data_IF_855155738108
#
_entry.id   IF_855155738108
#
_cell.length_a   1.000
_cell.length_b   1.000
_cell.length_c   1.000
_cell.angle_alpha   90.00
_cell.angle_beta   90.00
_cell.angle_gamma   90.00
#
_symmetry.space_group_name_H-M   'P 1'
#
loop_
_entity.id
_entity.type
_entity.pdbx_description
1 polymer ?
#
# COMPACT_ATOMS: atom_id res chain seq x y z
N UNK A 1 -19.41 1.84 -20.21
CA UNK A 1 -18.29 1.36 -18.68
C UNK A 1 -18.57 -0.25 -17.79
N UNK A 2 -17.56 -0.57 -18.26
CA UNK A 2 -18.29 -2.14 -17.35
C UNK A 2 -17.52 -1.82 -15.89
N UNK A 3 -18.34 -2.03 -14.93
CA UNK A 3 -17.81 -2.37 -13.46
C UNK A 3 -16.97 -3.65 -12.99
N UNK A 4 -15.56 -3.16 -12.60
CA UNK A 4 -14.37 -4.30 -12.19
C UNK A 4 -14.68 -4.88 -10.84
N UNK A 5 -14.91 -3.25 -9.81
CA UNK A 5 -14.80 -3.93 -8.22
C UNK A 5 -15.76 -2.76 -7.95
N UNK A 6 -16.15 -3.20 -6.63
CA UNK A 6 -16.61 -1.75 -6.11
C UNK A 6 -16.64 -1.99 -4.67
N UNK A 7 -16.18 -1.41 -3.70
CA UNK A 7 -15.60 -1.06 -2.49
C UNK A 7 -16.61 0.17 -2.21
N UNK A 8 -16.29 0.18 -0.01
CA UNK A 8 -17.34 1.50 0.18
C UNK A 8 -16.57 2.75 0.04
N UNK A 9 -15.58 2.82 -0.38
CA UNK A 9 -14.32 3.80 -0.35
C UNK A 9 -14.56 3.96 -2.38
N UNK A 10 -14.14 3.59 -2.73
CA UNK A 10 -14.50 3.83 -4.79
C UNK A 10 -14.94 2.42 -5.47
N UNK A 11 -15.49 3.09 -6.60
CA UNK A 11 -15.97 2.20 -7.75
C UNK A 11 -14.68 1.96 -8.58
N UNK A 12 -14.87 1.19 -9.31
CA UNK A 12 -13.55 0.85 -10.46
C UNK A 12 -14.39 0.28 -11.73
N UNK A 13 -14.17 0.80 -12.64
CA UNK A 13 -14.61 0.46 -13.89
C UNK A 13 -13.62 0.17 -15.08
N UNK A 14 -13.98 -0.40 -16.08
CA UNK A 14 -13.55 -0.33 -17.15
C UNK A 14 -14.33 0.56 -18.48
N UNK A 15 -13.59 1.37 -19.20
CA UNK A 15 -14.20 2.12 -20.51
C UNK A 15 -13.34 2.37 -21.18
N UNK A 16 -13.86 1.32 -22.03
CA UNK A 16 -12.68 0.66 -23.24
C UNK A 16 -11.55 1.11 -22.73
N UNK A 17 -10.32 2.04 -22.95
CA UNK A 17 -9.07 1.16 -23.07
C UNK A 17 -8.91 2.13 -21.82
N UNK A 18 -9.88 2.75 -20.60
CA UNK A 18 -9.24 3.58 -19.54
C UNK A 18 -9.97 2.85 -18.18
N UNK A 19 -8.84 2.82 -17.72
CA UNK A 19 -9.87 2.32 -15.64
C UNK A 19 -10.15 3.68 -14.99
N UNK A 20 -11.28 3.64 -14.91
CA UNK A 20 -11.72 4.95 -14.30
C UNK A 20 -12.29 4.24 -12.98
N UNK A 21 -11.53 4.91 -11.84
CA UNK A 21 -11.14 5.11 -10.55
C UNK A 21 -12.06 5.99 -9.94
N UNK A 22 -13.60 5.70 -9.51
CA UNK A 22 -14.42 6.58 -9.22
C UNK A 22 -14.34 6.60 -7.63
N UNK A 23 -14.36 7.75 -6.79
CA UNK A 23 -14.37 7.73 -5.50
C UNK A 23 -15.57 8.39 -4.91
N UNK A 24 -15.98 7.55 -3.98
CA UNK A 24 -17.45 7.45 -2.81
C UNK A 24 -17.83 8.40 -2.19
N UNK A 25 -16.33 9.37 -2.01
CA UNK A 25 -16.17 10.91 -1.32
C UNK A 25 -15.50 11.80 -2.13
N UNK A 26 -15.91 13.20 -1.67
CA UNK A 26 -15.19 14.01 -2.09
C UNK A 26 -13.73 14.53 -0.98
N UNK A 27 -12.96 14.35 -1.44
CA UNK A 27 -11.28 14.53 -0.60
C UNK A 27 -10.78 14.68 -2.18
N UNK A 28 -10.63 16.25 -2.65
CA UNK A 28 -9.94 16.32 -3.80
C UNK A 28 -8.08 16.42 -3.11
N UNK A 29 -7.87 16.51 -2.47
CA UNK A 29 -6.53 16.31 -2.25
C UNK A 29 -6.32 14.69 -1.97
N UNK A 30 -6.41 13.82 -1.49
CA UNK A 30 -6.39 12.64 -1.29
C UNK A 30 -6.44 12.14 -3.31
N UNK A 31 -7.54 12.58 -3.85
CA UNK A 31 -7.30 12.00 -5.99
C UNK A 31 -5.91 13.15 -5.79
N UNK A 32 -5.57 13.85 -6.29
CA UNK A 32 -3.99 14.88 -6.94
C UNK A 32 -3.13 14.06 -5.67
N UNK A 33 -3.11 13.47 -5.06
CA UNK A 33 -1.87 12.94 -4.23
C UNK A 33 -1.93 11.81 -4.80
N UNK A 34 -2.59 10.52 -5.38
CA UNK A 34 -2.57 9.21 -6.00
C UNK A 34 -2.62 9.81 -7.03
N UNK A 35 -2.93 10.81 -8.18
CA UNK A 35 -2.50 11.48 -9.33
C UNK A 35 -1.33 11.79 -8.97
N UNK A 36 -0.69 12.30 -8.74
CA UNK A 36 0.65 12.89 -8.56
C UNK A 36 1.76 11.70 -8.36
N UNK A 37 1.39 10.47 -7.57
CA UNK A 37 2.19 9.58 -6.88
C UNK A 37 2.36 9.01 -7.85
N UNK A 38 1.58 8.19 -8.69
CA UNK A 38 1.06 7.22 -9.79
C UNK A 38 2.03 8.22 -11.08
N UNK A 39 1.69 9.38 -11.40
CA UNK A 39 2.25 9.84 -12.58
C UNK A 39 3.99 9.81 -12.38
N UNK A 40 4.40 10.46 -11.06
CA UNK A 40 5.60 10.02 -10.84
C UNK A 40 6.44 9.21 -10.92
N UNK A 41 5.85 8.48 -10.25
CA UNK A 41 6.09 6.68 -10.47
C UNK A 41 6.70 5.83 -11.77
N UNK A 42 5.88 6.39 -12.59
CA UNK A 42 5.66 6.34 -14.19
C UNK A 42 6.45 7.24 -14.50
N UNK A 43 7.10 8.42 -14.49
CA UNK A 43 8.28 8.96 -14.98
C UNK A 43 9.48 8.55 -14.33
N UNK A 44 9.52 8.07 -13.11
CA UNK A 44 10.80 7.17 -12.91
C UNK A 44 10.82 5.49 -13.70
N UNK A 45 10.11 5.12 -14.69
CA UNK A 45 10.28 4.14 -15.24
C UNK A 45 9.66 2.85 -14.00
N UNK A 46 9.21 2.93 -13.00
CA UNK A 46 8.30 1.45 -12.13
C UNK A 46 7.08 1.51 -13.45
N UNK A 47 6.83 0.10 -13.46
CA UNK A 47 5.55 -0.31 -14.24
C UNK A 47 4.58 0.00 -13.76
N UNK A 48 3.47 0.75 -13.57
CA UNK A 48 2.17 1.37 -13.15
C UNK A 48 1.16 1.67 -14.36
N UNK A 49 -0.38 1.67 -13.85
CA UNK A 49 -1.15 2.90 -14.97
C UNK A 49 -0.84 3.67 -15.33
N UNK A 50 -0.62 4.37 -16.68
CA UNK A 50 -0.23 5.97 -16.61
C UNK A 50 -1.52 6.75 -16.21
N UNK A 51 -1.13 7.46 -15.29
CA UNK A 51 -2.45 8.77 -14.72
C UNK A 51 -2.55 9.34 -16.28
N UNK A 52 -4.05 9.73 -16.41
CA UNK A 52 -5.07 10.15 -17.91
C UNK A 52 -5.49 11.59 -17.02
N UNK A 53 -5.99 11.24 -16.13
CA UNK A 53 -6.84 12.58 -15.62
C UNK A 53 -7.44 12.68 -14.58
N UNK A 54 -7.70 14.11 -13.79
CA UNK A 54 -9.13 14.16 -12.85
C UNK A 54 -10.70 14.37 -13.30
N UNK A 55 -11.54 13.74 -13.41
CA UNK A 55 -12.85 14.44 -13.82
C UNK A 55 -13.52 14.39 -12.57
N UNK A 56 -14.13 15.92 -12.30
CA UNK A 56 -15.13 15.93 -11.26
C UNK A 56 -16.33 16.01 -12.07
N UNK A 57 -17.26 14.86 -11.53
CA UNK A 57 -18.55 14.71 -11.59
C UNK A 57 -19.77 15.67 -10.50
N UNK A 58 -20.36 16.96 -11.10
CA UNK A 58 -20.69 17.42 -10.05
C UNK A 58 -21.74 16.75 -9.32
N UNK A 59 -21.44 17.66 -7.95
CA UNK A 59 -22.41 16.35 -6.83
C UNK A 59 -22.40 15.08 -6.90
N UNK A 60 -21.84 14.60 -7.26
CA UNK A 60 -21.63 13.10 -7.29
C UNK A 60 -20.07 12.64 -6.68
N UNK A 61 -18.65 13.26 -7.47
CA UNK A 61 -17.95 12.08 -7.22
C UNK A 61 -16.66 12.59 -8.44
N UNK A 62 -15.61 12.22 -7.95
CA UNK A 62 -14.17 12.24 -8.29
C UNK A 62 -14.02 10.89 -9.25
N UNK A 63 -13.59 11.45 -10.26
CA UNK A 63 -13.10 10.13 -11.17
C UNK A 63 -11.62 9.84 -11.33
N UNK A 64 -10.56 9.16 -11.27
CA UNK A 64 -9.22 9.19 -11.61
C UNK A 64 -9.24 8.18 -12.93
N UNK A 65 -9.04 8.81 -14.02
CA UNK A 65 -8.67 8.01 -15.24
C UNK A 65 -7.17 7.81 -15.48
N UNK A 66 -6.83 6.45 -15.88
CA UNK A 66 -5.33 5.46 -15.72
C UNK A 66 -5.48 5.09 -17.41
N UNK A 67 -4.47 4.59 -17.96
CA UNK A 67 -4.71 3.42 -18.86
C UNK A 67 -4.98 2.05 -18.43
N UNK A 68 -5.87 1.27 -19.36
CA UNK A 68 -6.27 0.17 -18.48
C UNK A 68 -5.09 -0.69 -19.26
N UNK A 69 -5.17 -1.52 -18.07
CA UNK A 69 -3.74 -2.65 -18.17
C UNK A 69 -5.10 -4.16 -18.00
N UNK A 70 -4.14 -4.92 -18.98
CA UNK A 70 -4.95 -6.31 -18.04
C UNK A 70 -4.17 -6.83 -17.37
N UNK A 71 -3.83 -6.21 -16.46
CA UNK A 71 -2.79 -6.78 -14.97
C UNK A 71 -3.51 -8.30 -14.56
N UNK A 72 -3.12 -9.67 -14.59
CA UNK A 72 -3.11 -10.34 -13.71
C UNK A 72 -2.58 -10.17 -12.18
N UNK A 73 -3.64 -10.38 -11.61
CA UNK A 73 -3.00 -9.96 -9.81
C UNK A 73 -2.41 -11.27 -9.36
N UNK A 74 -1.50 -10.79 -7.95
CA UNK A 74 -0.74 -11.50 -7.65
C UNK A 74 -1.39 -12.10 -6.23
N UNK A 75 -1.17 -13.15 -6.01
CA UNK A 75 -1.34 -13.93 -4.37
C UNK A 75 -0.30 -14.02 -3.76
N UNK A 76 -0.72 -13.89 -2.10
CA UNK A 76 0.80 -14.63 -1.15
C UNK A 76 1.57 -15.94 -2.00
N UNK A 77 0.50 -16.79 -2.74
CA UNK A 77 1.06 -18.43 -3.00
C UNK A 77 2.37 -17.88 -4.37
N UNK A 78 2.13 -17.20 -5.59
CA UNK A 78 2.18 -16.79 -6.85
C UNK A 78 3.71 -16.49 -6.14
N UNK A 79 4.20 -15.51 -5.23
CA UNK A 79 5.09 -14.80 -4.52
C UNK A 79 5.60 -15.69 -3.66
N UNK A 80 5.58 -17.04 -3.03
CA UNK A 80 5.78 -17.32 -2.13
C UNK A 80 6.53 -18.76 -2.56
N UNK A 81 5.92 -19.34 -4.18
CA UNK A 81 6.15 -20.42 -4.62
C UNK A 81 7.58 -20.07 -5.41
N UNK A 82 7.96 -18.50 -5.89
CA UNK A 82 8.88 -17.84 -6.84
C UNK A 82 10.11 -17.01 -6.41
N UNK A 83 10.85 -17.18 -6.05
CA UNK A 83 12.10 -16.59 -5.39
C UNK A 83 12.43 -15.35 -6.05
N UNK A 84 12.14 -15.91 -7.39
CA UNK A 84 12.54 -14.86 -8.47
C UNK A 84 11.57 -14.26 -8.82
N UNK A 85 10.35 -14.04 -8.50
CA UNK A 85 9.07 -12.56 -8.54
C UNK A 85 9.38 -12.22 -7.50
N UNK A 86 9.67 -13.18 -6.32
CA UNK A 86 9.79 -12.37 -4.19
C UNK A 86 10.90 -11.18 -4.83
N UNK A 87 11.93 -11.61 -5.43
CA UNK A 87 13.19 -11.17 -5.56
C UNK A 87 13.02 -9.82 -6.54
N UNK A 88 12.37 -9.99 -7.66
CA UNK A 88 11.50 -8.79 -8.42
C UNK A 88 10.72 -7.56 -7.43
N UNK A 89 9.76 -8.48 -6.33
CA UNK A 89 9.24 -7.13 -6.25
C UNK A 89 10.08 -6.37 -4.87
N UNK A 90 10.82 -7.18 -4.30
CA UNK A 90 12.02 -6.27 -3.07
C UNK A 90 12.42 -5.34 -4.08
N UNK A 91 13.38 -5.81 -5.26
CA UNK A 91 13.56 -4.68 -5.75
C UNK A 91 13.09 -3.59 -6.73
N UNK A 92 11.51 -4.02 -7.24
CA UNK A 92 10.46 -2.75 -6.86
C UNK A 92 10.96 -1.84 -6.10
N UNK A 93 10.56 -2.15 -4.75
CA UNK A 93 10.41 -1.21 -3.53
C UNK A 93 11.66 -1.00 -3.22
N UNK A 94 12.63 -1.30 -3.28
CA UNK A 94 13.60 -0.52 -3.09
C UNK A 94 13.41 0.79 -4.30
N UNK A 95 13.51 0.28 -5.35
CA UNK A 95 13.78 1.30 -6.54
C UNK A 95 12.60 2.02 -6.66
N UNK A 96 11.82 2.17 -5.88
CA UNK A 96 10.28 3.09 -5.13
C UNK A 96 10.76 4.25 -4.29
N UNK A 97 11.75 3.65 -3.33
CA UNK A 97 12.65 4.46 -2.36
C UNK A 97 13.71 5.66 -3.24
N UNK A 98 13.79 5.26 -4.39
CA UNK A 98 15.04 6.31 -4.87
C UNK A 98 14.09 7.63 -5.36
N UNK A 99 12.77 7.37 -5.91
CA UNK A 99 12.05 8.16 -6.48
C UNK A 99 11.98 9.74 -5.51
N UNK A 100 12.66 11.07 -5.99
CA UNK A 100 12.62 12.23 -5.75
C UNK A 100 11.16 13.11 -5.22
N UNK A 101 10.91 12.78 -4.46
CA UNK A 101 9.86 13.78 -3.59
C UNK A 101 9.56 14.96 -3.03
N UNK A 102 8.49 15.87 -3.47
CA UNK A 102 8.66 17.03 -2.32
C UNK A 102 9.02 16.84 -0.72
N UNK A 103 10.04 17.23 -0.71
CA UNK A 103 10.41 17.39 1.11
C UNK A 103 9.54 18.29 1.68
N UNK A 104 8.71 19.00 1.41
CA UNK A 104 7.51 19.70 2.12
C UNK A 104 6.35 18.23 2.19
N UNK A 105 6.00 17.77 1.93
CA UNK A 105 4.87 16.97 2.20
C UNK A 105 5.08 16.62 3.50
N UNK A 106 4.23 17.16 4.44
CA UNK A 106 4.03 15.95 5.52
C UNK A 106 2.36 15.31 5.97
N UNK A 107 2.20 14.56 5.06
CA UNK A 107 1.21 13.11 4.56
C UNK A 107 1.72 12.09 5.95
N UNK A 108 2.97 11.57 5.80
CA UNK A 108 3.26 10.75 7.02
C UNK A 108 3.01 11.36 8.79
N UNK A 109 3.47 12.43 9.02
CA UNK A 109 2.65 12.91 10.36
C UNK A 109 1.71 13.31 9.94
N UNK A 110 1.43 14.27 9.31
CA UNK A 110 -0.45 15.12 9.93
C UNK A 110 -1.68 13.87 9.20
N UNK A 111 -1.06 12.97 8.69
CA UNK A 111 -2.22 11.61 8.22
C UNK A 111 -2.14 10.37 8.85
N UNK A 112 -0.75 9.77 7.77
CA UNK A 112 -0.62 8.06 8.10
C UNK A 112 -0.60 7.68 9.78
N UNK A 113 0.51 8.31 10.41
CA UNK A 113 0.35 8.44 11.79
C UNK A 113 -0.86 8.48 12.35
N UNK A 114 -1.63 9.54 12.35
CA UNK A 114 -2.45 9.55 13.07
C UNK A 114 -3.67 8.30 12.96
N UNK A 115 -3.59 7.97 11.38
CA UNK A 115 -4.72 6.75 11.00
C UNK A 115 -4.28 5.59 11.70
N UNK A 116 -2.93 5.12 12.15
CA UNK A 116 -2.13 4.15 12.72
C UNK A 116 -2.28 3.66 14.53
N UNK A 117 -2.34 5.36 14.71
CA UNK A 117 -3.09 5.35 16.48
C UNK A 117 -4.38 4.67 16.61
N UNK A 118 -5.25 5.68 15.22
CA UNK A 118 -6.35 5.26 15.62
C UNK A 118 -6.75 3.43 15.21
N UNK A 119 -6.36 2.59 14.02
CA UNK A 119 -5.75 1.61 14.44
C UNK A 119 -5.81 0.88 15.42
N UNK A 120 -4.61 1.09 16.14
CA UNK A 120 -4.34 0.67 17.37
C UNK A 120 -5.36 0.41 18.30
N UNK A 121 -6.19 1.54 18.43
CA UNK A 121 -7.22 1.66 19.29
C UNK A 121 -7.75 0.34 19.35
N UNK A 122 -8.56 -0.38 18.31
CA UNK A 122 -8.64 -1.82 18.33
C UNK A 122 -8.73 -2.96 18.57
N UNK A 123 -7.26 -2.81 19.18
CA UNK A 123 -6.52 -3.98 19.48
C UNK A 123 -6.41 -3.87 21.09
N UNK A 124 -6.72 -5.34 21.32
CA UNK A 124 -6.93 -5.26 22.70
C UNK A 124 -5.63 -5.40 24.12
N UNK A 125 -4.46 -4.69 23.38
CA UNK A 125 -3.25 -4.94 23.91
C UNK A 125 -2.87 -3.24 24.30
N UNK A 126 -1.59 -3.72 24.98
CA UNK A 126 -0.72 -2.28 24.82
C UNK A 126 -0.12 -1.78 23.24
N UNK A 127 -0.99 -1.28 23.22
CA UNK A 127 -0.13 -0.38 21.63
C UNK A 127 1.20 0.52 21.84
N UNK A 128 1.42 1.06 22.73
CA UNK A 128 2.02 2.53 23.58
C UNK A 128 3.27 2.85 22.86
N UNK A 129 4.33 1.55 22.90
CA UNK A 129 5.38 1.06 22.31
C UNK A 129 5.53 0.98 20.31
N UNK A 130 4.31 0.73 20.20
CA UNK A 130 4.16 1.03 18.66
C UNK A 130 3.84 2.24 18.22
N UNK A 131 2.83 2.97 18.91
CA UNK A 131 2.93 4.43 18.53
C UNK A 131 4.01 5.45 19.02
N UNK A 132 4.85 4.63 19.83
CA UNK A 132 6.09 5.69 20.29
C UNK A 132 7.01 5.14 18.94
N UNK A 133 6.77 4.21 18.39
CA UNK A 133 7.89 3.99 17.50
C UNK A 133 7.67 4.14 16.27
N UNK A 134 6.31 4.35 15.64
CA UNK A 134 5.83 5.05 14.57
C UNK A 134 6.58 6.80 14.48
N UNK A 135 5.93 7.35 15.85
CA UNK A 135 6.22 8.44 15.87
C UNK A 135 7.84 9.04 15.66
N UNK A 136 8.46 8.04 16.31
CA UNK A 136 10.11 8.17 16.13
C UNK A 136 10.72 8.03 14.85
N UNK A 137 10.12 7.76 13.75
CA UNK A 137 10.39 7.32 12.34
C UNK A 137 10.35 8.57 11.70
N UNK A 138 11.52 8.99 10.75
CA UNK A 138 11.70 10.16 10.59
C UNK A 138 11.58 9.91 8.71
N UNK A 139 10.41 10.39 7.83
CA UNK A 139 10.04 10.06 6.41
C UNK A 139 11.42 10.75 5.87
N UNK A 140 11.89 10.34 5.04
CA UNK A 140 13.06 10.36 4.17
C UNK A 140 13.17 10.21 2.43
N UNK A 141 12.47 9.19 2.42
CA UNK A 141 12.09 8.61 1.12
C UNK A 141 10.68 8.58 0.10
N UNK A 142 10.47 8.11 -0.40
CA UNK A 142 9.09 8.50 -1.31
C UNK A 142 8.85 6.89 -0.82
N UNK A 143 7.37 6.55 -0.75
CA UNK A 143 6.63 5.33 0.12
C UNK A 143 5.68 5.21 -1.25
N UNK A 144 5.21 4.08 -1.85
CA UNK A 144 3.64 3.74 -1.79
C UNK A 144 3.02 4.05 -0.75
N UNK A 145 3.19 3.55 0.62
CA UNK A 145 2.40 3.59 1.40
C UNK A 145 1.43 2.47 2.34
N UNK A 146 1.03 1.69 0.90
CA UNK A 146 0.39 0.16 0.96
C UNK A 146 0.78 -0.66 0.03
N UNK A 147 2.02 -1.21 0.58
CA UNK A 147 2.43 -2.10 -0.67
C UNK A 147 2.37 -3.38 0.05
N UNK A 148 1.30 -3.69 -0.56
CA UNK A 148 0.52 -4.68 -0.33
C UNK A 148 0.46 -5.68 -1.84
N UNK A 149 0.54 -7.30 -1.44
CA UNK A 149 0.26 -7.87 -2.48
C UNK A 149 -1.08 -7.71 -3.81
N UNK A 150 -2.30 -6.98 -2.63
CA UNK A 150 -3.21 -6.85 -3.29
C UNK A 150 -3.34 -5.42 -4.49
N UNK A 151 -2.13 -4.83 -4.40
CA UNK A 151 -1.81 -3.38 -4.93
C UNK A 151 -0.85 -4.03 -6.03
N UNK A 152 -0.70 -5.39 -6.50
CA UNK A 152 0.44 -5.43 -7.27
C UNK A 152 0.06 -6.35 -8.35
N UNK A 153 0.64 -6.71 -9.57
CA UNK A 153 0.56 -7.65 -10.74
C UNK A 153 1.52 -8.18 -11.43
N UNK A 154 1.17 -8.76 -12.65
CA UNK A 154 1.95 -9.22 -14.00
C UNK A 154 0.91 -8.62 -14.92
N UNK A 155 1.70 -7.94 -15.58
CA UNK A 155 1.54 -7.68 -17.40
C UNK A 155 2.81 -8.12 -17.81
N UNK A 156 2.46 -8.91 -18.95
CA UNK A 156 3.09 -9.91 -20.22
C UNK A 156 4.44 -10.62 -18.95
N UNK A 157 4.68 -11.06 -17.44
CA UNK A 157 5.66 -11.46 -17.03
C UNK A 157 6.18 -10.04 -15.90
N UNK A 158 6.03 -8.73 -16.16
CA UNK A 158 6.73 -7.87 -15.88
C UNK A 158 5.74 -7.59 -14.64
N UNK A 159 6.75 -7.29 -13.36
CA UNK A 159 5.64 -7.20 -12.50
C UNK A 159 4.84 -5.05 -12.58
N UNK A 160 4.13 -4.68 -11.84
CA UNK A 160 3.42 -4.00 -12.51
C UNK A 160 2.79 -3.29 -10.65
N UNK A 161 2.74 -2.33 -10.05
CA UNK A 161 2.09 -1.96 -9.08
C UNK A 161 1.33 -0.70 -9.59
N UNK A 162 -0.05 -0.33 -8.19
CA UNK A 162 -0.78 0.19 -8.84
C UNK A 162 -1.73 1.30 -7.19
N UNK A 163 -2.52 1.64 -7.60
CA UNK A 163 -3.11 2.14 -5.92
C UNK A 163 -2.55 2.87 -5.46
N UNK A 164 -1.83 4.07 -5.62
CA UNK A 164 -0.96 5.53 -5.17
C UNK A 164 -1.38 6.28 -3.78
N UNK A 165 -2.65 6.00 -3.68
CA UNK A 165 -3.16 6.80 -2.65
C UNK A 165 -2.90 7.42 -1.41
N UNK A 166 -1.94 6.48 -0.89
CA UNK A 166 -0.69 7.21 -0.13
C UNK A 166 0.35 7.25 -0.25
N UNK A 167 0.68 7.26 -1.33
CA UNK A 167 2.09 8.06 -1.87
C UNK A 167 2.38 9.19 -1.78
N UNK A 168 3.46 9.55 -0.57
CA UNK A 168 4.37 10.03 0.26
C UNK A 168 5.16 9.82 0.37
N UNK A 169 6.51 10.96 1.23
CA UNK A 169 7.28 10.59 2.12
C UNK A 169 7.54 10.33 3.17
N UNK A 170 8.07 8.64 3.54
CA UNK A 170 7.71 8.25 4.79
C UNK A 170 8.94 7.38 5.08
N UNK A 171 9.01 6.63 6.04
CA UNK A 171 10.37 6.18 6.25
C UNK A 171 11.25 5.44 5.73
N UNK A 172 12.64 5.35 5.56
CA UNK A 172 13.29 3.86 4.56
C UNK A 172 12.90 2.65 5.20
N UNK A 173 12.48 1.82 4.21
CA UNK A 173 12.32 0.19 4.73
C UNK A 173 10.47 0.08 5.11
N UNK A 174 9.71 1.13 4.92
CA UNK A 174 8.35 0.96 5.03
C UNK A 174 7.72 0.53 3.83
N UNK A 175 7.68 0.73 3.20
CA UNK A 175 6.94 -0.30 1.80
C UNK A 175 7.73 -1.77 1.90
N UNK A 176 8.80 -2.09 1.73
CA UNK A 176 9.40 -4.00 2.26
C UNK A 176 9.14 -4.27 3.45
N UNK A 177 9.06 -3.32 4.75
CA UNK A 177 8.13 -4.32 6.18
C UNK A 177 7.17 -4.16 5.28
N UNK A 178 6.00 -3.02 4.95
CA UNK A 178 4.59 -3.12 4.92
C UNK A 178 4.03 -4.32 4.01
N UNK A 179 5.19 -4.70 2.54
CA UNK A 179 4.71 -5.97 1.42
C UNK A 179 5.08 -7.19 2.73
N UNK A 180 6.67 -7.35 3.68
CA UNK A 180 6.37 -8.65 4.36
C UNK A 180 5.54 -8.37 5.33
N UNK A 181 4.77 -8.11 6.29
CA UNK A 181 3.99 -7.81 6.96
C UNK A 181 2.42 -8.19 6.39
N UNK A 182 2.34 -8.49 4.98
CA UNK A 182 1.15 -9.53 4.71
C UNK A 182 1.52 -10.61 4.28
N UNK A 183 2.62 -11.36 4.64
CA UNK A 183 2.77 -12.68 4.87
C UNK A 183 3.55 -13.20 6.22
N UNK A 184 2.87 -14.50 6.69
CA UNK A 184 3.50 -15.42 7.49
C UNK A 184 5.22 -15.14 7.57
N UNK A 185 5.71 -14.76 8.76
CA UNK A 185 6.94 -14.47 8.48
C UNK A 185 7.94 -15.81 8.39
N UNK A 186 6.92 -17.09 8.81
CA UNK A 186 7.67 -17.86 8.69
C UNK A 186 8.27 -19.24 7.40
N UNK A 187 7.17 -18.57 6.37
CA UNK A 187 7.27 -18.56 4.84
C UNK A 187 8.17 -18.08 4.65
N UNK A 188 8.65 -16.52 4.95
CA UNK A 188 9.66 -15.57 4.64
C UNK A 188 11.06 -15.76 5.75
N UNK A 189 11.46 -16.94 6.46
CA UNK A 189 12.46 -16.93 6.55
C UNK A 189 13.99 -16.58 6.72
N UNK A 190 13.82 -17.01 4.69
CA UNK A 190 15.08 -17.04 4.46
C UNK A 190 15.61 -15.86 4.35
N UNK A 191 14.58 -14.47 4.24
CA UNK A 191 15.17 -13.32 3.32
C UNK A 191 15.25 -12.30 5.06
N UNK A 192 16.24 -11.51 4.46
CA UNK A 192 17.75 -10.64 5.18
C UNK A 192 16.68 -9.31 5.31
N UNK A 193 15.56 -8.99 6.43
CA UNK A 193 15.27 -8.25 7.13
C UNK A 193 16.07 -7.37 8.29
N UNK A 194 16.77 -6.12 8.43
CA UNK A 194 16.94 -5.91 9.08
C UNK A 194 16.22 -5.66 10.71
N UNK A 195 16.79 -5.48 12.10
CA UNK A 195 16.16 -5.65 12.57
C UNK A 195 14.81 -4.29 12.82
N UNK A 196 15.71 -3.45 12.33
CA UNK A 196 14.26 -1.93 11.87
C UNK A 196 13.03 -2.32 11.14
N UNK A 197 13.29 -2.85 10.15
CA UNK A 197 12.71 -3.26 9.29
C UNK A 197 11.54 -4.71 9.29
N UNK A 198 12.19 -5.89 10.51
CA UNK A 198 11.36 -6.56 10.83
C UNK A 198 10.17 -5.84 12.20
N UNK A 199 10.94 -4.79 13.17
CA UNK A 199 9.97 -3.92 13.81
C UNK A 199 9.36 -3.31 13.22
N UNK A 200 9.19 -3.03 11.90
CA UNK A 200 8.39 -2.35 11.44
C UNK A 200 6.94 -3.43 10.88
N UNK A 201 7.77 -4.27 9.90
CA UNK A 201 6.74 -5.33 9.58
C UNK A 201 5.74 -5.68 10.83
N UNK A 202 6.46 -6.30 11.94
CA UNK A 202 4.86 -6.31 14.00
C UNK A 202 4.50 -5.16 13.82
N UNK A 203 4.59 -4.15 13.58
CA UNK A 203 3.81 -2.94 14.03
C UNK A 203 2.92 -2.49 12.95
N UNK A 204 3.18 -2.98 11.50
CA UNK A 204 2.24 -2.76 10.14
C UNK A 204 1.27 -4.49 10.38
N UNK A 205 1.94 -5.21 10.74
CA UNK A 205 0.87 -6.57 11.02
C UNK A 205 -0.47 -6.74 12.14
N UNK A 206 0.15 -5.52 13.07
CA UNK A 206 -0.50 -4.94 14.08
C UNK A 206 -1.70 -4.01 13.50
N UNK A 207 -1.18 -2.89 13.24
CA UNK A 207 -1.72 -2.14 12.28
C UNK A 207 -3.40 -2.82 11.28
N UNK A 208 -2.44 -3.75 10.83
CA UNK A 208 -3.34 -4.42 9.75
C UNK A 208 -4.82 -5.22 10.19
N UNK A 209 -4.07 -5.87 11.69
CA UNK A 209 -5.30 -6.90 12.54
C UNK A 209 -6.33 -5.54 13.27
N UNK A 210 -5.60 -4.16 13.35
CA UNK A 210 -6.94 -3.48 14.19
C UNK A 210 -7.46 -2.89 12.90
N UNK A 211 -7.08 -3.29 11.66
CA UNK A 211 -7.82 -1.95 10.82
C UNK A 211 -8.70 -3.35 10.66
N UNK A 212 -8.96 -4.86 10.56
CA UNK A 212 -9.75 -5.41 10.24
C UNK A 212 -10.93 -5.56 11.44
N UNK A 213 -10.21 -5.82 12.29
CA UNK A 213 -11.34 -5.93 13.42
C UNK A 213 -12.01 -4.65 13.43
N UNK A 214 -11.77 -3.18 13.51
CA UNK A 214 -12.95 -2.40 13.21
C UNK A 214 -13.65 -2.47 12.25
N UNK A 215 -13.17 -3.25 10.61
CA UNK A 215 -13.72 -3.15 9.55
C UNK A 215 -15.31 -4.76 10.04
N UNK A 216 -14.68 -5.15 10.89
CA UNK A 216 -14.96 -6.80 10.98
C UNK A 216 -15.27 -7.75 10.06
N UNK A 217 -13.87 -7.94 9.56
CA UNK A 217 -13.35 -8.17 8.05
C UNK A 217 -13.45 -9.78 8.46
N UNK A 218 -13.73 -10.94 7.31
CA UNK A 218 -13.38 -12.46 7.37
C UNK A 218 -11.87 -12.57 7.57
N UNK A 219 -10.98 -11.94 7.19
CA UNK A 219 -9.50 -12.02 7.59
C UNK A 219 -9.02 -11.65 8.67
N UNK A 220 -9.74 -11.36 9.80
CA UNK A 220 -9.39 -11.55 11.28
C UNK A 220 -8.46 -11.97 11.72
N UNK A 221 -8.91 -13.83 11.70
CA UNK A 221 -8.24 -15.04 12.03
C UNK A 221 -7.03 -15.42 11.19
N UNK A 222 -6.76 -15.29 9.83
CA UNK A 222 -5.45 -15.05 8.80
C UNK A 222 -4.79 -13.98 9.50
N UNK A 223 -5.18 -12.52 9.85
CA UNK A 223 -4.45 -11.18 10.38
C UNK A 223 -3.86 -11.63 11.85
N UNK A 224 -4.50 -11.69 12.26
CA UNK A 224 -4.00 -12.16 13.58
C UNK A 224 -2.67 -13.27 13.38
N UNK A 225 -2.85 -14.46 12.68
CA UNK A 225 -1.79 -15.87 12.50
C UNK A 225 -0.44 -14.64 12.19
N UNK A 226 -0.57 -13.95 10.84
CA UNK A 226 0.24 -13.17 10.98
C UNK A 226 0.76 -12.50 11.69
N UNK A 227 0.19 -11.45 12.52
CA UNK A 227 0.71 -10.92 13.80
C UNK A 227 1.56 -11.65 14.49
N UNK A 228 0.55 -12.59 15.09
CA UNK A 228 1.57 -13.22 15.82
C UNK A 228 2.68 -13.82 15.70
N UNK A 229 3.26 -14.52 13.99
CA UNK A 229 4.30 -14.59 13.77
C UNK A 229 5.58 -13.72 13.36
N UNK A 230 5.14 -12.04 13.72
CA UNK A 230 5.58 -11.24 13.99
C UNK A 230 6.32 -10.57 15.36
N UNK A 231 5.32 -11.25 16.14
CA UNK A 231 5.42 -10.20 17.54
C UNK A 231 6.71 -11.07 18.33
N UNK A 232 7.34 -11.87 17.54
CA UNK A 232 8.19 -12.92 18.69
C UNK A 232 9.97 -12.14 18.22
N UNK A 233 9.81 -10.69 17.80
CA UNK A 233 11.24 -9.89 17.65
C UNK A 233 11.24 -9.08 18.95
#
# INVERSE_FOLDING_TARGET
MELIRKSNWSCAYRDGDEFVKQLNFWVPEAAEREAKASDTAYGYGILTPKYISTEIVPDVSLCLRYEYLPIKKLSNEDVLSDSKLLSQVIELLDKLSEIKWDNSDTYWDSFLVKEFDYEFSFLNFNTQKYSDFIHSLIPSVFIHGDCSIYNMGLLDNNLVIFDFQHGSLGPEGWDKAYFMATINRNAISNYCLSDREKRMAEIISAIRLGRAIKKNLKEIPIRREIYESWKSI
#
